data_IF_780945906998
#
_entry.id   IF_780945906998
#
_cell.length_a   1.000
_cell.length_b   1.000
_cell.length_c   1.000
_cell.angle_alpha   90.00
_cell.angle_beta   90.00
_cell.angle_gamma   90.00
#
_symmetry.space_group_name_H-M   'P 1'
#
loop_
_entity.id
_entity.type
_entity.pdbx_description
1 polymer ?
#
# COMPACT_ATOMS: atom_id res chain seq x y z
N UNK A 1 -19.55 27.96 -29.20
CA UNK A 1 -20.71 27.15 -29.17
C UNK A 1 -21.00 26.71 -27.61
N UNK A 2 -21.96 27.44 -27.00
CA UNK A 2 -22.28 26.96 -25.60
C UNK A 2 -22.66 26.25 -25.00
N UNK A 3 -22.96 24.83 -25.00
CA UNK A 3 -23.37 24.00 -24.65
C UNK A 3 -23.66 24.15 -23.35
N UNK A 4 -24.51 24.79 -22.39
CA UNK A 4 -25.07 24.41 -21.13
C UNK A 4 -25.53 23.52 -20.71
N UNK A 5 -25.48 22.42 -20.49
CA UNK A 5 -26.68 20.72 -19.92
C UNK A 5 -26.10 20.97 -19.10
N UNK A 6 -27.52 21.72 -17.86
CA UNK A 6 -27.42 21.52 -16.52
C UNK A 6 -27.95 20.09 -16.49
N UNK A 7 -27.54 19.32 -15.96
CA UNK A 7 -28.18 17.82 -16.11
C UNK A 7 -28.35 17.53 -14.37
N UNK A 8 -28.95 16.94 -13.56
CA UNK A 8 -29.33 16.82 -12.42
C UNK A 8 -28.59 15.75 -12.26
N UNK A 9 -27.34 14.89 -12.14
CA UNK A 9 -27.20 13.36 -11.53
C UNK A 9 -28.13 13.00 -10.79
N UNK A 10 -28.49 11.91 -10.96
CA UNK A 10 -29.00 10.67 -10.03
C UNK A 10 -28.66 10.83 -8.94
N UNK A 11 -28.86 10.96 -7.34
CA UNK A 11 -28.35 10.72 -6.30
C UNK A 11 -28.03 9.04 -6.28
N UNK A 12 -26.96 8.13 -6.68
CA UNK A 12 -27.08 7.24 -6.25
C UNK A 12 -27.28 6.81 -4.93
N UNK A 13 -28.39 6.10 -4.63
CA UNK A 13 -28.75 5.31 -3.53
C UNK A 13 -27.81 4.91 -2.88
N UNK A 14 -26.94 3.65 -3.07
CA UNK A 14 -25.92 3.49 -3.06
C UNK A 14 -24.67 4.00 -3.31
N UNK A 15 -23.51 4.33 -2.50
CA UNK A 15 -22.06 4.87 -3.08
C UNK A 15 -21.71 3.65 -3.60
N UNK A 16 -21.64 4.05 -5.10
CA UNK A 16 -20.80 3.35 -6.01
C UNK A 16 -19.00 3.07 -5.87
N UNK A 17 -18.25 1.79 -5.03
CA UNK A 17 -17.46 1.72 -4.99
C UNK A 17 -16.59 1.70 -6.64
N UNK A 18 -15.69 2.84 -6.78
CA UNK A 18 -15.55 2.64 -7.84
C UNK A 18 -13.30 2.01 -7.23
N UNK A 19 -13.08 0.41 -8.47
CA UNK A 19 -11.52 0.07 -7.98
C UNK A 19 -12.18 -1.45 -7.49
N UNK A 20 -10.54 -1.67 -7.52
CA UNK A 20 -10.92 -3.34 -6.44
C UNK A 20 -10.91 -2.76 -5.41
N UNK A 21 -11.29 -3.80 -4.25
CA UNK A 21 -11.51 -4.49 -2.81
C UNK A 21 -9.75 -4.82 -2.25
N UNK A 22 -8.72 -3.76 -1.65
CA UNK A 22 -8.07 -4.43 -1.86
C UNK A 22 -7.43 -4.72 -0.37
N UNK A 23 -8.66 -4.90 0.47
CA UNK A 23 -9.06 -5.46 1.92
C UNK A 23 -8.88 -6.65 1.54
N UNK A 24 -8.12 -7.43 2.60
CA UNK A 24 -8.51 -9.24 2.34
C UNK A 24 -8.32 -10.07 3.85
N UNK A 25 -9.17 -10.78 3.93
CA UNK A 25 -9.27 -11.39 5.25
C UNK A 25 -9.06 -13.16 5.20
N UNK A 26 -8.40 -12.96 3.78
CA UNK A 26 -7.74 -14.35 3.39
C UNK A 26 -8.95 -15.74 3.28
N UNK A 27 -10.03 -15.59 2.84
CA UNK A 27 -10.67 -16.30 3.68
C UNK A 27 -10.99 -17.34 2.46
N UNK A 28 -10.83 -16.95 0.69
CA UNK A 28 -10.76 -17.87 0.21
C UNK A 28 -9.94 -19.20 -0.48
N UNK A 29 -9.86 -20.11 -1.03
CA UNK A 29 -9.13 -21.14 -1.29
C UNK A 29 -8.07 -20.35 -2.81
N UNK A 30 -8.52 -19.37 -2.89
CA UNK A 30 -7.41 -18.67 -4.15
C UNK A 30 -7.43 -17.60 -3.78
N UNK A 31 -5.98 -16.82 -4.07
CA UNK A 31 -5.67 -15.28 -3.82
C UNK A 31 -6.56 -14.02 -5.09
N UNK A 32 -7.03 -13.08 -3.83
CA UNK A 32 -7.75 -12.55 -4.95
C UNK A 32 -7.02 -11.34 -5.86
N UNK A 33 -7.69 -10.96 -6.78
CA UNK A 33 -7.31 -10.33 -7.87
C UNK A 33 -6.07 -8.95 -7.90
N UNK A 34 -6.74 -8.71 -6.47
CA UNK A 34 -5.81 -7.61 -6.24
C UNK A 34 -4.52 -7.82 -6.17
N UNK A 35 -3.58 -9.60 -5.82
CA UNK A 35 -2.88 -9.86 -5.24
C UNK A 35 -1.92 -10.09 -6.88
N UNK A 36 -0.30 -9.66 -6.59
CA UNK A 36 0.35 -10.19 -7.68
C UNK A 36 1.31 -10.38 -7.33
N UNK A 37 2.80 -11.42 -7.83
CA UNK A 37 3.99 -11.82 -7.32
C UNK A 37 5.49 -10.57 -7.99
N UNK A 38 6.15 -10.66 -7.51
CA UNK A 38 7.04 -9.42 -8.13
C UNK A 38 7.83 -10.52 -9.07
N UNK A 39 7.95 -10.16 -10.47
CA UNK A 39 9.12 -10.94 -11.35
C UNK A 39 8.67 -12.61 -11.67
N UNK A 40 8.17 -13.46 -10.46
CA UNK A 40 8.04 -14.95 -10.44
C UNK A 40 6.41 -15.28 -10.21
N UNK A 41 5.46 -15.56 -11.05
CA UNK A 41 4.43 -16.89 -10.44
C UNK A 41 4.71 -17.79 -9.70
N UNK A 42 4.39 -17.43 -8.70
CA UNK A 42 4.64 -18.34 -7.44
C UNK A 42 3.81 -18.93 -6.84
N UNK A 43 2.73 -19.16 -7.38
CA UNK A 43 1.83 -19.88 -6.39
C UNK A 43 1.40 -20.81 -5.49
N UNK A 44 2.23 -21.80 -5.47
CA UNK A 44 2.70 -22.60 -4.65
C UNK A 44 3.40 -22.60 -3.47
N UNK A 45 3.95 -21.07 -3.58
CA UNK A 45 4.39 -20.30 -2.34
C UNK A 45 3.11 -19.44 -1.62
N UNK A 46 1.83 -19.68 -1.80
CA UNK A 46 1.34 -19.25 -0.84
C UNK A 46 0.23 -20.28 -0.48
N UNK A 47 -0.32 -20.35 0.87
CA UNK A 47 -1.27 -20.99 1.13
C UNK A 47 -2.38 -20.38 1.79
N UNK A 48 -3.54 -20.18 1.66
CA UNK A 48 -4.80 -20.02 2.27
C UNK A 48 -5.63 -21.04 2.90
N UNK A 49 -5.71 -20.62 4.24
CA UNK A 49 -6.55 -21.59 4.90
C UNK A 49 -6.57 -20.88 6.39
N UNK A 50 -7.81 -21.47 7.20
CA UNK A 50 -8.38 -20.61 8.26
C UNK A 50 -8.22 -18.68 8.04
N UNK A 51 -8.66 -18.34 7.35
CA UNK A 51 -8.42 -16.87 7.23
C UNK A 51 -6.77 -15.91 7.21
N UNK A 52 -5.75 -17.19 6.86
CA UNK A 52 -4.48 -16.83 7.09
C UNK A 52 -3.78 -17.20 5.31
N UNK A 53 -3.46 -15.89 5.25
CA UNK A 53 -2.29 -16.30 3.94
C UNK A 53 -0.98 -16.50 4.60
N UNK A 54 -0.50 -18.02 4.55
CA UNK A 54 1.06 -18.70 4.34
C UNK A 54 1.64 -17.95 3.32
N UNK A 55 3.23 -17.29 3.30
CA UNK A 55 3.88 -16.84 2.38
C UNK A 55 5.23 -17.76 2.72
N UNK A 56 5.24 -18.87 1.61
CA UNK A 56 7.07 -19.41 1.84
C UNK A 56 8.21 -18.37 1.67
N UNK A 57 9.18 -18.49 2.59
CA UNK A 57 9.75 -17.43 2.59
C UNK A 57 10.86 -17.51 1.22
N UNK A 58 11.76 -16.66 1.34
CA UNK A 58 12.58 -16.71 -0.57
C UNK A 58 14.12 -15.52 0.55
N UNK A 59 15.24 -15.67 -0.17
CA UNK A 59 16.19 -14.70 0.00
C UNK A 59 17.05 -14.36 0.89
N UNK A 60 17.36 -13.04 0.97
CA UNK A 60 17.90 -12.93 2.55
C UNK A 60 17.94 -11.28 2.77
N UNK A 61 16.89 -10.54 1.73
CA UNK A 61 16.98 -9.51 2.07
C UNK A 61 15.33 -9.29 1.80
N UNK A 62 14.80 -7.89 1.65
CA UNK A 62 13.47 -7.34 0.60
C UNK A 62 13.95 -7.29 -1.02
N UNK A 63 15.15 -7.32 -1.05
CA UNK A 63 14.90 -6.51 -2.31
C UNK A 63 14.87 -8.57 -3.11
N UNK A 64 15.33 -9.40 -2.87
CA UNK A 64 15.50 -10.82 -3.28
C UNK A 64 14.23 -11.86 -2.66
N UNK A 65 13.92 -11.45 -1.49
CA UNK A 65 12.66 -11.67 -0.44
C UNK A 65 11.17 -12.58 -1.50
N UNK A 66 10.43 -13.11 -0.70
CA UNK A 66 9.17 -13.09 -1.94
C UNK A 66 8.39 -12.22 -1.38
N UNK A 67 7.89 -11.84 -2.35
CA UNK A 67 7.19 -10.71 -2.39
C UNK A 67 5.47 -10.71 -2.69
N UNK A 68 4.33 -10.75 -2.14
CA UNK A 68 2.74 -10.45 -2.81
C UNK A 68 2.38 -8.92 -2.63
N UNK A 69 2.69 -7.99 -3.36
CA UNK A 69 1.99 -6.98 -4.09
C UNK A 69 0.93 -7.02 -4.63
N UNK A 70 -0.10 -5.63 -3.84
CA UNK A 70 -0.93 -5.07 -3.85
C UNK A 70 -1.10 -3.55 -4.66
N UNK A 71 -1.40 -3.13 -5.60
CA UNK A 71 -1.27 -1.80 -6.43
C UNK A 71 -2.27 -0.49 -5.26
N UNK A 72 -1.51 0.19 -4.65
CA UNK A 72 -2.19 1.44 -3.99
C UNK A 72 -3.18 2.42 -4.96
N UNK A 73 -4.30 2.36 -5.26
CA UNK A 73 -5.37 3.11 -5.92
C UNK A 73 -5.33 4.66 -5.75
N UNK A 74 -4.96 5.52 -4.57
CA UNK A 74 -5.01 6.58 -4.01
C UNK A 74 -3.54 6.88 -3.59
N UNK A 75 -3.77 8.41 -3.32
CA UNK A 75 -2.13 8.87 -3.36
C UNK A 75 -2.33 9.04 -1.94
N UNK A 76 -3.17 8.98 -0.77
CA UNK A 76 -3.36 9.13 0.59
C UNK A 76 -3.83 7.79 0.98
N UNK A 77 -3.62 7.24 1.77
CA UNK A 77 -3.59 6.05 2.26
C UNK A 77 -3.46 5.12 3.53
N UNK A 78 -3.84 4.13 4.38
CA UNK A 78 -3.79 3.96 5.48
C UNK A 78 -3.74 2.06 5.19
N UNK A 79 -2.21 1.34 5.08
CA UNK A 79 -2.75 -0.19 5.29
C UNK A 79 -1.97 -1.13 6.51
N UNK A 80 -2.58 -1.70 6.89
CA UNK A 80 -2.07 -2.76 8.04
C UNK A 80 -2.52 -4.22 7.98
N UNK A 81 -1.73 -4.61 8.10
CA UNK A 81 -2.04 -6.22 8.28
C UNK A 81 -1.67 -6.64 9.89
N UNK A 82 -1.65 -8.03 10.00
CA UNK A 82 -1.25 -8.85 11.20
C UNK A 82 -0.17 -10.14 10.89
N UNK A 83 0.98 -10.05 11.05
CA UNK A 83 2.43 -10.46 10.76
C UNK A 83 2.58 -11.08 12.16
N UNK A 84 2.88 -12.86 11.28
CA UNK A 84 2.74 -14.12 12.51
C UNK A 84 4.97 -14.50 11.59
N UNK A 85 5.56 -14.08 12.74
CA UNK A 85 7.18 -14.45 12.06
C UNK A 85 7.34 -15.64 11.71
N UNK A 86 7.58 -16.85 11.56
CA UNK A 86 7.93 -18.20 11.48
C UNK A 86 9.69 -18.19 11.67
N UNK A 87 9.88 -19.31 12.02
CA UNK A 87 11.10 -20.03 12.68
C UNK A 87 12.20 -19.65 11.14
N UNK A 88 13.58 -19.09 11.53
CA UNK A 88 14.70 -18.67 11.16
C UNK A 88 13.39 -17.93 9.54
N UNK A 89 12.64 -16.92 9.62
CA UNK A 89 12.10 -16.00 8.91
C UNK A 89 11.83 -14.56 9.54
N UNK A 90 12.08 -13.51 8.32
CA UNK A 90 11.98 -11.95 8.61
C UNK A 90 10.74 -11.80 7.72
N UNK A 91 9.96 -11.14 8.11
CA UNK A 91 8.72 -10.76 7.31
C UNK A 91 8.09 -9.37 7.79
N UNK A 92 6.96 -9.24 6.97
CA UNK A 92 6.25 -7.62 7.34
C UNK A 92 5.41 -7.21 6.43
N UNK A 93 5.63 -5.51 5.83
CA UNK A 93 5.08 -5.19 5.35
C UNK A 93 5.89 -3.41 4.77
N UNK A 94 5.90 -3.77 3.36
CA UNK A 94 6.45 -2.63 2.55
C UNK A 94 5.73 -1.63 1.99
N UNK A 95 6.14 -0.74 1.20
CA UNK A 95 6.18 -0.06 0.23
C UNK A 95 7.31 -0.38 -0.64
N UNK A 96 6.55 -1.19 -1.92
CA UNK A 96 7.94 -1.56 -2.55
C UNK A 96 7.62 -1.36 -4.64
N UNK A 97 8.96 -0.20 -4.92
CA UNK A 97 8.42 0.21 -6.29
C UNK A 97 9.52 -1.29 -7.09
N UNK A 98 10.59 -1.54 -7.02
CA UNK A 98 11.83 -2.39 -7.10
C UNK A 98 13.13 -2.74 -6.29
N UNK A 99 13.35 -3.87 -6.66
CA UNK A 99 15.19 -4.33 -5.71
C UNK A 99 15.91 -2.77 -4.96
N UNK A 100 15.52 -2.12 -5.96
CA UNK A 100 16.39 -0.75 -5.29
C UNK A 100 15.90 0.51 -4.88
N UNK A 101 14.31 0.30 -4.77
CA UNK A 101 13.65 1.25 -4.11
C UNK A 101 12.26 0.32 -3.29
N UNK A 102 12.17 0.68 -2.11
CA UNK A 102 11.03 0.31 -1.14
C UNK A 102 11.43 0.78 0.42
N UNK A 103 10.59 1.04 0.98
CA UNK A 103 10.50 1.44 1.99
C UNK A 103 9.29 0.70 3.22
N UNK A 104 9.68 0.45 4.67
CA UNK A 104 8.83 -0.20 5.36
C UNK A 104 9.45 -0.88 6.49
N UNK A 105 8.72 -2.28 6.79
CA UNK A 105 9.22 -2.81 8.29
C UNK A 105 9.32 -3.83 7.92
N UNK A 106 10.07 -4.98 8.53
CA UNK A 106 10.16 -6.53 8.60
C UNK A 106 10.52 -6.58 10.17
N UNK A 107 10.40 -8.06 10.29
CA UNK A 107 11.08 -8.15 11.74
C UNK A 107 11.47 -9.93 11.62
N UNK A 108 12.38 -9.96 12.42
CA UNK A 108 12.13 -11.53 12.95
C UNK A 108 12.12 -12.33 14.02
N UNK A 109 10.80 -11.65 14.55
CA UNK A 109 10.48 -11.25 16.17
C UNK A 109 11.36 -10.99 17.06
N UNK A 110 12.80 -10.66 16.95
CA UNK A 110 13.78 -10.01 18.18
C UNK A 110 13.15 -8.38 17.64
N UNK A 111 13.72 -8.05 16.51
CA UNK A 111 14.05 -6.68 15.95
C UNK A 111 13.07 -6.33 15.06
N UNK A 112 12.71 -5.17 15.14
CA UNK A 112 12.15 -4.40 14.19
C UNK A 112 13.09 -3.81 12.76
N UNK A 113 13.22 -3.84 11.91
CA UNK A 113 14.06 -3.57 10.75
C UNK A 113 13.30 -2.34 9.88
N UNK A 114 13.15 -1.17 10.27
CA UNK A 114 12.67 -0.06 9.25
C UNK A 114 13.55 0.33 8.12
N UNK A 115 13.37 0.00 6.89
CA UNK A 115 13.61 0.53 5.79
C UNK A 115 12.81 1.47 5.46
N UNK A 116 13.84 3.04 5.35
CA UNK A 116 13.56 4.30 4.64
C UNK A 116 13.52 4.25 2.95
N UNK A 117 14.57 3.16 3.04
CA UNK A 117 14.99 3.55 1.33
C UNK A 117 15.49 1.98 1.37
N UNK A 118 15.78 1.33 0.06
CA UNK A 118 17.01 0.14 0.24
C UNK A 118 18.39 0.76 -0.01
N UNK A 119 18.69 -0.54 1.57
CA UNK A 119 19.94 -0.11 1.79
C UNK A 119 19.97 1.08 2.69
N UNK A 120 19.00 1.83 2.98
CA UNK A 120 18.82 2.83 4.59
C UNK A 120 18.46 1.87 5.60
N UNK A 121 18.34 1.86 6.78
CA UNK A 121 18.09 0.90 7.45
C UNK A 121 17.77 1.29 9.08
N UNK A 122 16.74 0.82 10.28
CA UNK A 122 17.57 1.19 11.31
C UNK A 122 16.82 -0.14 12.13
N UNK A 123 17.17 -0.43 12.85
CA UNK A 123 17.28 -1.64 13.75
C UNK A 123 16.43 -1.60 15.12
N UNK A 124 15.43 -1.75 15.67
CA UNK A 124 14.75 -1.29 16.66
C UNK A 124 14.53 -2.51 17.56
N UNK A 125 14.75 -2.75 19.25
CA UNK A 125 14.17 -4.10 19.86
C UNK A 125 12.58 -3.82 19.31
N UNK A 126 12.01 -5.49 18.81
CA UNK A 126 11.32 -5.75 19.22
C UNK A 126 10.86 -6.43 20.15
N UNK A 127 9.71 -5.97 21.38
CA UNK A 127 9.11 -5.91 22.63
C UNK A 127 7.70 -6.96 22.28
N UNK A 128 7.00 -7.05 21.24
CA UNK A 128 6.37 -7.42 20.90
C UNK A 128 6.10 -9.47 20.58
N UNK A 129 7.37 -9.21 19.93
CA UNK A 129 7.57 -10.59 19.57
C UNK A 129 7.65 -10.91 18.21
N UNK A 130 6.80 -12.64 17.58
CA UNK A 130 6.99 -12.68 16.56
C UNK A 130 5.61 -12.86 15.98
N UNK A 131 5.13 -12.40 17.03
CA UNK A 131 3.20 -11.68 16.35
C UNK A 131 2.72 -10.44 16.35
N UNK A 132 2.28 -9.46 15.60
CA UNK A 132 2.45 -7.80 15.99
C UNK A 132 1.45 -7.74 14.45
N UNK A 133 1.08 -5.94 14.88
CA UNK A 133 0.32 -5.60 13.47
C UNK A 133 0.95 -4.27 13.25
N UNK A 134 1.53 -4.71 11.89
CA UNK A 134 2.43 -3.20 11.51
C UNK A 134 1.34 -2.41 10.71
N UNK A 135 1.45 -1.26 10.43
CA UNK A 135 0.68 -0.53 9.88
C UNK A 135 1.67 0.79 9.13
N UNK A 136 1.55 0.91 7.69
CA UNK A 136 2.03 2.06 6.99
C UNK A 136 0.82 3.28 6.80
N UNK A 137 1.29 4.55 6.64
CA UNK A 137 0.15 5.37 6.60
C UNK A 137 1.26 6.14 5.55
N UNK A 138 0.17 6.81 4.04
CA UNK A 138 1.01 7.24 3.17
C UNK A 138 0.23 8.88 3.06
N UNK A 139 0.80 9.74 3.41
CA UNK A 139 0.48 11.25 3.15
C UNK A 139 1.05 12.06 2.11
N UNK A 140 0.44 12.45 0.88
CA UNK A 140 1.39 12.68 0.05
C UNK A 140 2.89 12.04 -0.52
N UNK A 141 2.77 11.12 -0.06
CA UNK A 141 4.28 10.22 -0.22
C UNK A 141 5.18 10.67 1.35
N UNK A 142 4.63 11.30 1.91
CA UNK A 142 5.18 10.97 3.13
C UNK A 142 4.77 10.12 4.39
N UNK A 143 5.29 8.52 4.45
CA UNK A 143 5.03 7.77 5.08
C UNK A 143 5.23 7.66 6.56
N UNK A 144 4.50 7.18 7.50
CA UNK A 144 5.43 6.56 8.92
C UNK A 144 4.42 5.23 8.95
N UNK A 145 5.16 4.84 9.34
CA UNK A 145 5.55 3.64 9.98
C UNK A 145 5.39 2.95 12.00
N UNK A 146 4.31 2.48 11.93
CA UNK A 146 3.71 1.74 13.48
C UNK A 146 3.75 0.39 13.86
N UNK A 147 3.75 0.00 14.71
CA UNK A 147 3.24 -1.51 15.15
C UNK A 147 2.45 -1.71 16.38
N UNK A 148 1.39 -2.64 16.23
CA UNK A 148 1.11 -2.96 17.51
C UNK A 148 0.91 -4.43 18.16
N UNK A 149 0.55 -4.98 19.04
CA UNK A 149 -0.13 -6.44 19.40
C UNK A 149 -1.05 -6.34 18.57
N UNK A 150 -2.11 -5.53 18.97
CA UNK A 150 -3.97 -6.09 18.58
C UNK A 150 -4.51 -5.46 17.33
N UNK A 151 -3.58 -4.26 16.84
CA UNK A 151 -4.44 -3.09 15.55
C UNK A 151 -5.08 -2.10 16.50
N UNK A 152 -4.70 -1.84 17.79
CA UNK A 152 -5.70 -0.85 18.57
C UNK A 152 -4.45 -0.10 19.17
N UNK A 153 -3.44 -0.15 19.51
CA UNK A 153 -2.61 0.81 20.37
C UNK A 153 -1.60 0.72 19.16
N UNK A 154 -0.60 1.84 19.05
CA UNK A 154 0.25 2.26 18.24
C UNK A 154 1.31 2.49 18.79
N UNK A 155 2.56 2.17 18.23
CA UNK A 155 3.66 2.29 18.83
C UNK A 155 4.21 2.87 17.15
N UNK A 156 4.80 4.48 16.95
CA UNK A 156 5.50 4.90 15.81
C UNK A 156 6.73 4.69 15.96
N UNK A 157 7.63 3.95 14.72
CA UNK A 157 8.70 3.53 14.90
C UNK A 157 9.64 4.65 14.15
N UNK A 158 8.91 4.77 12.84
CA UNK A 158 9.33 6.14 12.02
C UNK A 158 8.54 7.06 11.40
N UNK A 159 9.00 8.45 11.34
CA UNK A 159 7.92 9.50 10.16
C UNK A 159 8.30 9.93 9.45
N UNK A 160 7.75 11.05 8.61
CA UNK A 160 8.50 11.63 7.60
C UNK A 160 9.39 10.93 6.49
N UNK A 161 9.10 9.68 6.14
CA UNK A 161 9.89 9.08 5.29
C UNK A 161 9.47 9.61 3.89
N UNK A 162 10.14 10.08 2.71
CA UNK A 162 9.98 10.36 1.67
C UNK A 162 9.77 9.01 0.44
N UNK A 163 9.35 8.77 0.11
CA UNK A 163 9.22 7.82 -0.84
C UNK A 163 8.64 8.28 -2.57
N UNK A 164 8.36 9.87 -2.11
CA UNK A 164 8.22 10.22 -3.72
C UNK A 164 9.48 10.24 -5.14
N UNK A 165 10.52 10.12 -4.36
CA UNK A 165 11.56 9.68 -5.74
C UNK A 165 11.48 8.14 -5.94
N UNK A 166 10.56 7.14 -5.58
CA UNK A 166 10.38 5.62 -5.60
C UNK A 166 9.46 5.70 -7.10
N UNK A 167 10.37 6.01 -8.49
CA UNK A 167 9.55 6.47 -9.55
C UNK A 167 10.47 5.71 -11.01
N UNK A 168 10.08 5.69 -11.88
CA UNK A 168 10.95 5.47 -13.10
C UNK A 168 11.53 6.59 -13.82
N UNK A 169 11.42 7.38 -13.27
CA UNK A 169 12.52 8.45 -13.57
C UNK A 169 14.17 8.32 -13.21
N UNK A 170 13.84 7.99 -11.52
CA UNK A 170 14.73 7.65 -10.78
C UNK A 170 14.85 5.95 -10.72
N UNK A 171 14.42 5.44 -11.12
CA UNK A 171 14.39 3.70 -11.46
C UNK A 171 14.91 3.19 -12.12
N UNK A 172 14.06 3.52 -13.54
CA UNK A 172 13.83 3.03 -14.48
C UNK A 172 12.81 1.80 -14.41
N UNK A 173 12.51 1.20 -15.07
CA UNK A 173 10.94 0.27 -15.03
C UNK A 173 10.15 1.28 -15.28
N UNK A 174 8.54 0.79 -15.87
CA UNK A 174 6.98 1.30 -15.20
C UNK A 174 6.26 0.27 -13.95
N UNK A 175 6.86 0.57 -13.33
CA UNK A 175 6.22 -0.03 -11.74
C UNK A 175 5.03 1.09 -10.93
N UNK A 176 4.40 0.52 -10.51
CA UNK A 176 3.75 1.52 -9.04
C UNK A 176 4.96 1.21 -8.23
N UNK A 177 4.38 2.52 -7.17
CA UNK A 177 4.94 2.20 -5.76
C UNK A 177 3.95 0.75 -5.73
N UNK A 178 3.69 0.04 -4.68
CA UNK A 178 2.80 -1.18 -4.43
C UNK A 178 2.82 -1.43 -3.04
N UNK A 179 1.55 -2.19 -2.12
CA UNK A 179 1.86 -2.18 -1.07
C UNK A 179 2.52 -3.82 -1.39
N UNK A 180 3.77 -4.35 -0.44
CA UNK A 180 4.32 -5.79 -0.36
C UNK A 180 4.06 -6.36 0.83
N UNK A 181 3.36 -7.52 1.35
CA UNK A 181 3.39 -8.77 2.19
C UNK A 181 5.10 -9.05 1.57
N UNK A 182 5.90 -9.49 2.53
CA UNK A 182 6.77 -9.84 2.38
C UNK A 182 7.37 -10.97 3.20
N UNK A 183 7.81 -12.29 2.85
CA UNK A 183 8.44 -12.97 3.78
C UNK A 183 10.05 -13.77 3.22
N UNK A 184 10.94 -13.62 4.09
CA UNK A 184 12.49 -13.47 3.56
C UNK A 184 13.11 -14.66 4.78
N UNK A 185 14.40 -15.43 3.86
CA UNK A 185 15.13 -16.19 4.72
C UNK A 185 14.19 -17.87 4.44
N UNK A 186 14.02 -19.00 5.39
CA UNK A 186 13.66 -19.83 5.34
C UNK A 186 12.12 -20.18 5.87
N UNK A 187 11.55 -21.11 5.83
CA UNK A 187 10.17 -21.48 6.17
C UNK A 187 8.80 -20.16 5.54
N UNK A 188 8.24 -20.14 6.50
CA UNK A 188 7.08 -19.42 6.16
C UNK A 188 6.45 -18.54 7.03
N UNK A 189 6.31 -17.09 6.56
CA UNK A 189 5.10 -16.11 7.68
C UNK A 189 3.81 -16.75 7.26
N UNK A 190 2.48 -15.80 8.56
CA UNK A 190 1.47 -16.18 8.51
C UNK A 190 1.05 -14.70 8.53
N UNK A 191 0.30 -14.12 7.46
CA UNK A 191 -0.83 -12.75 7.54
C UNK A 191 -1.76 -12.69 7.44
N UNK A 192 -2.63 -12.16 8.62
CA UNK A 192 -3.85 -12.03 8.49
C UNK A 192 -4.67 -10.24 8.16
N UNK A 193 -6.02 -10.33 7.82
CA UNK A 193 -6.75 -9.01 7.99
C UNK A 193 -5.86 -8.29 7.81
N UNK A 194 -5.64 -7.93 6.85
CA UNK A 194 -4.48 -7.15 5.40
C UNK A 194 -5.78 -5.92 5.38
N UNK A 195 -5.63 -4.81 5.22
CA UNK A 195 -6.84 -3.29 5.44
C UNK A 195 -6.03 -3.00 4.50
N UNK A 196 -6.63 -2.27 3.95
CA UNK A 196 -6.41 -0.76 3.04
C UNK A 196 -7.44 0.36 3.31
N UNK A 197 -7.19 1.64 3.76
CA UNK A 197 -8.12 2.18 3.78
C UNK A 197 -7.27 3.33 3.01
N UNK A 198 -8.27 4.55 1.82
CA UNK A 198 -8.42 5.47 1.29
C UNK A 198 -8.76 6.72 2.49
N UNK A 199 -7.15 7.68 2.63
CA UNK A 199 -7.52 9.14 3.48
C UNK A 199 -7.69 9.95 2.20
N UNK A 200 -9.54 9.27 1.70
CA UNK A 200 -10.02 10.72 0.81
C UNK A 200 -10.46 11.86 1.51
N UNK A 201 -9.95 13.19 1.44
CA UNK A 201 -10.11 14.27 1.88
C UNK A 201 -11.93 14.61 1.71
N UNK A 202 -12.62 14.87 3.19
CA UNK A 202 -13.96 14.70 3.51
C UNK A 202 -14.12 15.70 2.59
N UNK A 203 -15.30 15.82 1.48
CA UNK A 203 -16.10 17.13 0.63
C UNK A 203 -16.12 18.46 1.36
N UNK A 204 -16.82 18.24 2.98
CA UNK A 204 -16.58 19.51 3.04
C UNK A 204 -14.96 19.99 3.92
N UNK A 205 -13.95 19.64 3.47
CA UNK A 205 -12.69 20.06 3.69
C UNK A 205 -12.22 20.57 2.26
N UNK A 206 -12.99 20.56 1.02
CA UNK A 206 -12.48 20.75 0.04
C UNK A 206 -13.24 22.61 -0.22
N UNK A 207 -12.53 23.58 -0.73
CA UNK A 207 -12.69 24.62 -1.00
C UNK A 207 -13.07 24.91 -2.35
N UNK A 208 -12.87 23.78 -3.19
CA UNK A 208 -12.84 24.22 -4.39
C UNK A 208 -12.23 22.98 -5.43
N UNK A 209 -12.85 22.85 -6.48
CA UNK A 209 -12.92 21.76 -7.60
C UNK A 209 -11.98 22.32 -8.66
N UNK A 210 -10.63 21.93 -9.46
CA UNK A 210 -9.84 22.32 -10.01
C UNK A 210 -10.15 21.05 -11.10
N UNK A 211 -10.40 21.51 -12.30
CA UNK A 211 -10.56 21.23 -13.55
C UNK A 211 -9.36 21.51 -14.59
N UNK A 212 -8.36 20.61 -14.94
CA UNK A 212 -7.35 21.20 -15.98
C UNK A 212 -7.42 20.61 -17.37
N UNK A 213 -7.92 21.22 -18.61
CA UNK A 213 -7.89 20.34 -19.48
C UNK A 213 -7.07 21.26 -21.02
N UNK A 214 -7.26 20.45 -21.72
CA UNK A 214 -6.51 20.93 -23.14
C UNK A 214 -7.31 21.17 -24.02
N UNK A 215 -7.57 22.01 -25.06
CA UNK A 215 -8.27 22.46 -25.77
C UNK A 215 -7.11 22.02 -27.40
N UNK A 216 -7.63 21.04 -28.07
CA UNK A 216 -6.33 21.24 -29.56
C UNK A 216 -6.77 22.21 -30.76
N UNK A 217 -8.00 23.27 -30.31
CA UNK A 217 -8.09 23.93 -31.54
C UNK A 217 -6.94 25.13 -30.79
N UNK A 218 -6.19 25.16 -29.97
CA UNK A 218 -5.88 26.66 -29.39
C UNK A 218 -4.22 26.22 -28.74
N UNK A 219 -4.33 24.79 -28.82
CA UNK A 219 -2.98 24.10 -28.61
C UNK A 219 -2.99 24.88 -26.79
N UNK A 220 -3.67 25.21 -26.05
CA UNK A 220 -3.44 25.33 -24.81
C UNK A 220 -3.96 24.88 -23.67
N UNK A 221 -3.18 25.15 -22.38
CA UNK A 221 -4.09 24.52 -21.11
C UNK A 221 -4.92 25.16 -20.44
N UNK A 222 -6.09 24.87 -20.76
CA UNK A 222 -7.12 25.72 -19.74
C UNK A 222 -7.39 25.67 -18.35
N UNK A 223 -7.82 26.05 -17.24
CA UNK A 223 -8.02 25.92 -15.75
C UNK A 223 -9.36 26.46 -15.79
N UNK A 224 -10.47 25.67 -15.17
CA UNK A 224 -11.93 26.02 -14.58
C UNK A 224 -11.88 25.42 -13.09
N UNK A 225 -12.40 26.41 -12.60
CA UNK A 225 -12.98 26.37 -11.00
C UNK A 225 -14.07 26.20 -10.87
N UNK A 226 -14.47 24.69 -9.70
CA UNK A 226 -15.95 24.51 -9.56
C UNK A 226 -16.05 24.70 -7.17
N UNK A 227 -17.39 25.03 -7.37
CA UNK A 227 -17.45 24.95 -5.65
C UNK A 227 -18.65 23.59 -5.66
N UNK A 228 -18.76 23.01 -6.61
CA UNK A 228 -19.88 22.17 -6.70
C UNK A 228 -19.20 20.66 -7.02
N UNK A 229 -18.29 21.00 -7.79
CA UNK A 229 -17.16 19.93 -8.57
C UNK A 229 -18.19 19.68 -9.66
N UNK A 230 -19.39 19.81 -10.36
CA UNK A 230 -20.48 19.70 -11.28
C UNK A 230 -20.35 20.85 -12.03
N UNK A 231 -19.87 22.09 -12.05
CA UNK A 231 -20.62 23.21 -12.73
C UNK A 231 -19.19 23.60 -12.59
N UNK A 232 -18.67 23.82 -13.85
CA UNK A 232 -17.03 24.40 -14.06
C UNK A 232 -17.06 25.57 -15.51
#
# INVERSE_FOLDING_TARGET
CRAKSTGTFPKAEVPIRHGLELSDDFQGTELGLQWTFWKEYAPKAVTLENRTLRLKAKGKTPADGRLLLATAEDKNYETQVEVTVGKNNTAGLLLYYSEKAYAGLVSDGKTFTVYRHAGQKTEIPNTLGRQFTVRIKNQGNHVSISVGKDGKEWTTLAEGIDVSGMHHNAYKGFYALRIGLVSIGKGEAAFRRFRYKNAVPQEKDLSAYLMVFHKDETHGLYMALSRDGYTF
#
